data_IF_275924514789
#
_entry.id   IF_275924514789
#
_cell.length_a   1.000
_cell.length_b   1.000
_cell.length_c   1.000
_cell.angle_alpha   90.00
_cell.angle_beta   90.00
_cell.angle_gamma   90.00
#
_symmetry.space_group_name_H-M   'P 1'
#
loop_
_entity.id
_entity.type
_entity.pdbx_description
1 polymer ?
#
# COMPACT_ATOMS: atom_id res chain seq x y z
N UNK A 1 23.08 -11.28 -18.77
CA UNK A 1 22.14 -11.53 -17.83
C UNK A 1 21.19 -10.52 -17.63
N UNK A 2 19.81 -10.93 -18.38
CA UNK A 2 18.69 -9.80 -17.80
C UNK A 2 18.31 -9.26 -16.42
N UNK A 3 19.09 -9.25 -15.70
CA UNK A 3 18.31 -9.02 -14.36
C UNK A 3 17.28 -8.23 -14.21
N UNK A 4 15.93 -9.00 -13.60
CA UNK A 4 15.19 -8.49 -13.49
C UNK A 4 14.65 -7.79 -12.16
N UNK A 5 14.51 -6.63 -11.63
CA UNK A 5 14.26 -6.08 -10.90
C UNK A 5 13.03 -6.99 -9.93
N UNK A 6 13.49 -7.13 -8.60
CA UNK A 6 12.26 -7.62 -8.15
C UNK A 6 11.16 -6.59 -7.05
N UNK A 7 10.05 -6.70 -7.95
CA UNK A 7 8.67 -5.71 -7.20
C UNK A 7 8.62 -6.56 -5.48
N UNK A 8 8.31 -5.85 -4.92
CA UNK A 8 8.04 -5.71 -3.71
C UNK A 8 6.33 -4.93 -3.36
N UNK A 9 5.66 -6.10 -2.80
CA UNK A 9 4.26 -5.41 -2.32
C UNK A 9 3.94 -5.69 -0.78
N UNK A 10 3.33 -4.59 -0.21
CA UNK A 10 2.54 -4.47 1.16
C UNK A 10 1.68 -4.44 1.28
N UNK A 11 0.77 -5.66 1.94
CA UNK A 11 -0.66 -5.62 1.57
C UNK A 11 -1.60 -6.12 2.93
N UNK A 12 -2.44 -5.43 3.26
CA UNK A 12 -3.37 -4.90 4.26
C UNK A 12 -3.29 -3.89 5.23
N UNK A 13 -2.69 -2.85 4.35
CA UNK A 13 -2.47 -1.64 5.13
C UNK A 13 -3.84 -1.01 5.21
N UNK A 14 -4.18 -0.66 6.46
CA UNK A 14 -4.90 0.13 7.06
C UNK A 14 -5.05 1.48 7.78
N UNK A 15 -3.49 1.87 8.50
CA UNK A 15 -3.14 2.91 9.28
C UNK A 15 -1.30 3.33 8.71
N UNK A 16 -1.05 4.27 8.99
CA UNK A 16 -0.03 5.08 9.26
C UNK A 16 0.48 5.00 7.22
N UNK A 17 -0.17 5.13 6.26
CA UNK A 17 0.30 4.61 4.84
C UNK A 17 1.56 5.73 4.56
N UNK A 18 1.90 6.53 5.07
CA UNK A 18 2.75 7.57 4.61
C UNK A 18 4.17 6.77 4.93
N UNK A 19 3.98 6.01 6.15
CA UNK A 19 5.51 5.75 6.95
C UNK A 19 5.70 4.25 5.80
N UNK A 20 5.19 3.54 5.07
CA UNK A 20 5.06 2.57 4.23
C UNK A 20 5.32 3.04 2.66
N UNK A 21 4.85 3.95 2.52
CA UNK A 21 5.37 5.06 1.33
C UNK A 21 6.62 5.01 0.79
N UNK A 22 7.19 5.65 1.92
CA UNK A 22 8.32 6.28 2.72
C UNK A 22 9.86 4.93 2.64
N UNK A 23 8.93 3.90 2.72
CA UNK A 23 9.88 2.86 2.45
C UNK A 23 10.20 1.94 0.71
N UNK A 24 9.52 3.05 -0.18
CA UNK A 24 9.60 2.85 -1.75
C UNK A 24 9.31 1.55 -1.97
N UNK A 25 8.28 0.47 -1.63
CA UNK A 25 7.14 -0.65 -2.40
C UNK A 25 7.05 -0.48 -3.47
N UNK A 26 7.28 -1.48 -4.15
CA UNK A 26 6.20 -1.33 -5.52
C UNK A 26 4.96 -1.08 -5.34
N UNK A 27 4.36 -1.92 -4.53
CA UNK A 27 2.59 -1.68 -4.43
C UNK A 27 2.02 -1.43 -3.30
N UNK A 28 1.22 -0.95 -2.78
CA UNK A 28 0.69 -1.05 -1.48
C UNK A 28 -0.98 -1.39 -1.40
N UNK A 29 -1.38 -2.79 -1.11
CA UNK A 29 -2.77 -3.09 -1.04
C UNK A 29 -3.75 -3.36 0.01
N UNK A 30 -4.88 -2.58 -0.15
CA UNK A 30 -5.99 -2.10 0.89
C UNK A 30 -6.74 -3.66 0.66
N UNK A 31 -7.47 -3.67 1.48
CA UNK A 31 -8.35 -5.06 1.94
C UNK A 31 -10.14 -3.93 1.91
N UNK A 32 -10.55 -4.99 0.83
CA UNK A 32 -12.47 -4.58 1.04
C UNK A 32 -13.32 -5.13 1.38
N UNK A 33 -12.43 -6.05 2.19
CA UNK A 33 -13.41 -7.72 2.72
C UNK A 33 -13.91 -7.55 3.86
N UNK A 34 -14.90 -6.91 4.46
CA UNK A 34 -15.74 -6.52 5.70
C UNK A 34 -15.33 -7.13 7.12
N UNK A 35 -15.48 -8.43 6.75
CA UNK A 35 -14.41 -9.75 7.70
C UNK A 35 -13.21 -9.49 7.86
N UNK A 36 -12.19 -8.64 7.32
CA UNK A 36 -11.03 -8.72 7.54
C UNK A 36 -10.58 -7.70 8.88
N UNK A 37 -9.98 -8.31 9.56
CA UNK A 37 -9.18 -7.00 10.44
C UNK A 37 -8.72 -5.68 10.21
N UNK A 38 -8.40 -6.27 8.54
CA UNK A 38 -7.70 -4.99 7.69
C UNK A 38 -8.55 -4.63 7.03
N UNK A 39 -9.62 -4.16 7.27
CA UNK A 39 -10.61 -3.40 6.32
C UNK A 39 -10.43 -2.21 6.19
N UNK A 40 -10.69 -1.62 4.76
CA UNK A 40 -10.17 -0.11 5.10
C UNK A 40 -11.65 0.60 5.35
N UNK A 41 -12.49 0.06 4.98
CA UNK A 41 -14.07 0.62 5.09
C UNK A 41 -14.43 0.81 3.31
N UNK A 42 -16.04 0.99 3.44
CA UNK A 42 -16.91 1.10 1.97
C UNK A 42 -16.12 2.37 1.46
N UNK A 43 -16.35 3.88 2.38
CA UNK A 43 -15.98 4.74 1.79
C UNK A 43 -14.22 5.23 1.91
N UNK A 44 -13.46 4.64 1.91
CA UNK A 44 -12.12 4.37 1.91
C UNK A 44 -11.47 5.41 0.59
N UNK A 45 -11.12 6.18 0.90
CA UNK A 45 -10.02 7.31 -0.27
C UNK A 45 -9.41 6.67 -0.42
N UNK A 46 -8.29 7.06 -1.29
CA UNK A 46 -6.75 6.05 -1.48
C UNK A 46 -6.50 7.74 -1.05
N UNK A 47 -5.22 7.81 -0.42
CA UNK A 47 -4.70 9.01 -0.21
C UNK A 47 -3.90 9.72 -1.24
N UNK A 48 -3.93 10.61 -1.65
CA UNK A 48 -2.74 11.35 -2.28
C UNK A 48 -1.18 11.35 -1.54
N UNK A 49 -0.66 10.98 -2.18
CA UNK A 49 0.87 10.50 -1.86
C UNK A 49 1.72 11.63 -2.70
N UNK A 50 1.96 13.08 -2.24
CA UNK A 50 3.26 13.29 -2.77
C UNK A 50 4.31 12.51 -2.78
N UNK A 51 4.46 12.50 -4.52
CA UNK A 51 6.29 12.29 -4.73
C UNK A 51 7.09 13.57 -3.76
N UNK A 52 8.01 13.02 -2.89
CA UNK A 52 9.28 13.52 -2.08
C UNK A 52 10.08 13.48 -3.28
N UNK A 53 10.51 14.61 -4.19
CA UNK A 53 11.47 14.88 -4.91
C UNK A 53 12.90 15.00 -3.96
#
# INVERSE_FOLDING_TARGET
>A
MKYKLLKIKVCGMKFEIHKIYDLFPDFIGFIFYPNSPRFVGFDFIIPKLKKKY
#
